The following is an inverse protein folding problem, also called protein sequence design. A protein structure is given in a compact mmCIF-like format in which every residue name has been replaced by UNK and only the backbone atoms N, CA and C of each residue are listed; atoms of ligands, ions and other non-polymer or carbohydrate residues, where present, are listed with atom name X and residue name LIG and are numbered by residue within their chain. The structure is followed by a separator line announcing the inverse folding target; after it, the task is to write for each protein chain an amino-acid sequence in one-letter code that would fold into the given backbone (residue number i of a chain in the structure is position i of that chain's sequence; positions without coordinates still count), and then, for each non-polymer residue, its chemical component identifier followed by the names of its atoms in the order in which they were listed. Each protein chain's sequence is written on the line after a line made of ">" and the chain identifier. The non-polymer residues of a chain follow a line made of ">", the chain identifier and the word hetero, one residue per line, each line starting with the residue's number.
data_IF_587552141358
#
_entry.id   IF_587552141358
#
_cell.length_a   1.000
_cell.length_b   1.000
_cell.length_c   1.000
_cell.angle_alpha   90.00
_cell.angle_beta   90.00
_cell.angle_gamma   90.00
#
_symmetry.space_group_name_H-M   'P 1'
#
loop_
_entity.id
_entity.type
_entity.pdbx_description
1 polymer ?
#
# COMPACT_ATOMS: atom_id res chain seq x y z
N UNK A 1 5.01 11.16 6.52
CA UNK A 1 5.86 10.51 5.68
C UNK A 1 6.09 11.35 3.88
N UNK A 2 7.36 11.03 3.27
CA UNK A 2 7.40 11.85 2.21
C UNK A 2 7.49 11.36 1.17
N UNK A 3 6.58 11.52 -0.33
CA UNK A 3 6.56 10.73 -1.35
C UNK A 3 7.28 11.95 -2.06
N UNK A 4 8.26 11.26 -2.85
CA UNK A 4 9.26 11.67 -4.23
C UNK A 4 8.69 11.46 -5.69
N UNK A 5 8.03 12.42 -5.87
CA UNK A 5 7.03 12.31 -7.18
C UNK A 5 8.22 12.50 -8.19
N UNK A 6 9.04 13.59 -8.27
CA UNK A 6 9.72 14.30 -9.60
C UNK A 6 11.19 13.35 -9.63
N UNK A 7 11.49 12.33 -9.24
CA UNK A 7 12.43 11.73 -8.91
C UNK A 7 12.31 10.39 -10.45
N UNK A 8 13.10 10.03 -11.21
CA UNK A 8 12.76 8.91 -12.06
C UNK A 8 11.86 7.58 -11.57
N UNK A 9 12.61 7.34 -10.14
CA UNK A 9 11.99 6.20 -9.32
C UNK A 9 10.98 7.13 -8.27
N UNK A 10 9.78 7.02 -8.44
CA UNK A 10 8.79 7.37 -7.67
C UNK A 10 8.71 6.44 -6.41
N UNK A 11 9.22 6.81 -5.08
CA UNK A 11 9.37 6.31 -3.69
C UNK A 11 9.01 7.13 -2.39
N UNK A 12 8.78 6.07 -1.39
CA UNK A 12 8.28 6.97 0.00
C UNK A 12 9.60 7.11 0.26
N UNK A 13 10.00 8.42 0.83
CA UNK A 13 11.72 7.96 1.19
C UNK A 13 11.50 8.44 2.49
N UNK A 14 11.40 9.93 3.34
CA UNK A 14 11.47 10.31 4.74
C UNK A 14 9.80 9.59 5.49
N UNK A 15 9.85 8.89 6.55
CA UNK A 15 8.83 8.50 7.04
C UNK A 15 8.44 7.16 6.50
N UNK A 16 8.71 6.30 5.47
CA UNK A 16 8.05 5.09 5.23
C UNK A 16 8.69 4.04 6.42
N UNK A 17 10.21 4.11 7.01
CA UNK A 17 11.02 3.03 7.97
C UNK A 17 10.06 3.20 9.08
N UNK A 18 10.07 4.19 9.78
CA UNK A 18 9.01 4.68 11.21
C UNK A 18 7.68 3.80 10.87
N UNK A 19 6.77 3.89 9.48
CA UNK A 19 5.64 3.33 9.36
C UNK A 19 6.04 1.81 9.67
N UNK A 20 6.64 1.53 9.06
CA UNK A 20 6.66 -0.21 8.83
C UNK A 20 7.27 -0.25 9.81
N UNK A 21 8.00 -0.16 11.03
CA UNK A 21 8.31 -0.18 12.35
C UNK A 21 7.02 0.06 12.84
N UNK A 22 6.42 0.98 13.73
CA UNK A 22 5.36 1.26 13.80
C UNK A 22 4.15 0.37 13.62
N UNK A 23 3.88 0.15 12.63
CA UNK A 23 2.64 -0.61 11.64
C UNK A 23 2.73 -2.54 11.94
N UNK A 24 4.53 -3.05 12.66
CA UNK A 24 5.09 -3.96 12.51
C UNK A 24 4.86 -4.56 11.40
N UNK A 25 4.70 -4.07 9.88
CA UNK A 25 4.79 -4.43 8.63
C UNK A 25 6.02 -5.62 8.06
N UNK A 26 5.41 -6.68 7.61
CA UNK A 26 6.17 -7.57 6.42
C UNK A 26 6.21 -8.00 5.85
N UNK A 27 7.35 -8.53 5.29
CA UNK A 27 7.42 -9.20 3.47
C UNK A 27 6.07 -9.73 3.76
N UNK A 28 5.13 -9.62 2.59
CA UNK A 28 3.74 -9.89 2.32
C UNK A 28 2.80 -9.41 3.07
N UNK A 29 2.51 -8.64 3.54
CA UNK A 29 1.81 -7.00 4.03
C UNK A 29 2.02 -6.66 2.98
N UNK A 30 0.21 -6.58 2.80
CA UNK A 30 -0.03 -5.04 1.57
C UNK A 30 -0.70 -3.51 2.15
N UNK A 31 0.28 -2.50 1.56
CA UNK A 31 -0.73 -1.35 2.09
C UNK A 31 -1.08 -0.83 1.19
N UNK A 32 -2.62 -0.64 1.06
CA UNK A 32 -3.37 0.32 0.32
C UNK A 32 -3.47 1.27 0.51
N UNK A 33 -3.18 2.64 -0.53
CA UNK A 33 -3.38 4.26 0.01
C UNK A 33 -4.65 4.17 -0.88
N UNK A 34 -5.81 4.99 0.13
CA UNK A 34 -7.02 5.54 -0.69
C UNK A 34 -6.73 6.99 -0.33
N UNK A 35 -6.95 7.41 -1.88
CA UNK A 35 -6.78 8.98 -1.79
C UNK A 35 -8.26 9.42 -1.10
N UNK A 36 -7.92 10.40 -0.37
CA UNK A 36 -9.12 11.20 0.71
C UNK A 36 -8.89 12.71 0.35
N UNK A 37 -8.44 12.97 -0.43
CA UNK A 37 -8.02 14.64 -0.37
C UNK A 37 -7.31 15.21 -1.92
N UNK A 38 -6.97 16.02 -2.49
CA UNK A 38 -6.10 16.01 -3.69
C UNK A 38 -6.73 17.46 -3.88
N UNK A 39 -6.12 18.35 -3.28
CA UNK A 39 -6.42 20.06 -3.76
C UNK A 39 -4.61 20.58 -3.79
N UNK A 40 -4.63 21.51 -4.25
CA UNK A 40 -3.22 22.36 -4.51
C UNK A 40 -2.59 22.78 -3.36
N UNK A 41 -2.97 22.33 -1.91
CA UNK A 41 -2.38 22.75 -0.99
C UNK A 41 -1.92 21.36 -0.13
N UNK A 42 -2.82 20.31 -0.52
CA UNK A 42 -2.65 19.18 0.25
C UNK A 42 -2.83 17.57 -0.52
N UNK A 43 -2.42 17.09 -0.21
CA UNK A 43 -2.74 15.59 -0.35
C UNK A 43 -2.85 14.71 0.70
N UNK A 44 -3.91 13.78 1.00
CA UNK A 44 -4.18 13.48 2.12
C UNK A 44 -4.75 11.66 1.49
N UNK A 45 -3.68 10.75 1.86
CA UNK A 45 -4.04 9.31 2.33
C UNK A 45 -4.72 8.33 3.33
N UNK A 46 -5.71 7.66 3.35
CA UNK A 46 -5.76 6.76 4.20
C UNK A 46 -5.15 5.56 3.85
N UNK A 47 -4.25 5.21 4.97
CA UNK A 47 -3.64 3.88 4.69
C UNK A 47 -4.37 2.66 5.08
N UNK A 48 -4.50 1.72 4.95
CA UNK A 48 -5.03 0.11 4.85
C UNK A 48 -3.91 -0.36 5.19
N UNK A 49 -3.75 -1.57 6.02
CA UNK A 49 -2.75 -2.64 6.16
C UNK A 49 -3.61 -3.87 5.53
N UNK A 50 -3.52 -4.86 4.76
CA UNK A 50 -3.48 -5.90 4.67
C UNK A 50 -3.02 -7.22 5.09
N UNK A 51 -2.75 -7.90 5.98
CA UNK A 51 -1.85 -8.83 6.66
C UNK A 51 -1.82 -9.88 5.75
N UNK A 52 -0.67 -10.13 5.26
CA UNK A 52 -0.31 -11.33 4.28
C UNK A 52 -0.33 -12.89 4.66
N UNK A 53 -0.96 -13.06 5.87
CA UNK A 53 -0.98 -14.20 6.84
C UNK A 53 -1.58 -15.14 5.91
N UNK A 54 -1.75 -15.16 4.59
CA UNK A 54 -2.36 -16.28 3.46
C UNK A 54 -0.95 -17.11 3.23
N UNK A 55 -1.23 -18.85 3.42
CA UNK A 55 -0.46 -19.67 3.06
C UNK A 55 0.17 -19.21 2.01
N UNK A 56 1.39 -19.71 1.90
CA UNK A 56 2.18 -19.42 0.59
C UNK A 56 1.80 -20.21 -0.83
N UNK A 57 0.78 -20.94 -0.73
CA UNK A 57 -0.05 -21.19 -1.94
C UNK A 57 -0.77 -20.22 -2.87
N UNK A 58 -1.41 -19.14 -2.11
CA UNK A 58 -2.10 -18.59 -2.51
C UNK A 58 -0.76 -17.00 -3.04
N UNK A 59 -0.07 -16.87 -2.88
CA UNK A 59 1.14 -16.03 -2.90
C UNK A 59 0.89 -15.36 -4.12
N UNK A 60 1.36 -16.08 -5.91
CA UNK A 60 1.10 -16.37 -7.04
C UNK A 60 -0.25 -15.14 -7.69
N UNK A 61 -1.53 -15.74 -7.30
CA UNK A 61 -2.25 -15.47 -7.81
C UNK A 61 -3.09 -13.70 -7.11
N UNK A 62 -3.19 -13.73 -6.07
CA UNK A 62 -3.09 -12.65 -4.62
C UNK A 62 -2.27 -11.64 -4.83
N UNK A 63 -2.09 -11.25 -6.13
CA UNK A 63 -1.17 -10.24 -6.92
C UNK A 63 -1.87 -8.93 -6.94
N UNK A 64 -3.50 -9.10 -8.04
CA UNK A 64 -4.22 -7.94 -8.56
C UNK A 64 -3.50 -7.84 -9.87
N UNK A 65 -2.61 -8.91 -10.61
CA UNK A 65 -1.94 -8.60 -11.57
C UNK A 65 -2.49 -8.84 -13.07
N UNK A 66 -3.99 -9.18 -13.04
CA UNK A 66 -4.62 -9.62 -14.21
C UNK A 66 -5.58 -9.55 -13.74
N UNK A 67 -6.54 -9.02 -14.55
CA UNK A 67 -8.38 -8.71 -14.84
C UNK A 67 -8.90 -10.18 -14.12
N UNK A 68 -8.19 -11.22 -14.48
CA UNK A 68 -9.06 -12.52 -14.20
C UNK A 68 -9.40 -12.86 -12.39
N UNK A 69 -7.62 -11.97 -12.13
CA UNK A 69 -7.95 -11.92 -10.82
C UNK A 69 -7.67 -11.10 -9.63
N UNK A 70 -8.94 -10.09 -9.59
CA UNK A 70 -8.78 -9.02 -9.19
C UNK A 70 -8.89 -8.73 -7.23
N UNK A 71 -8.03 -7.96 -6.89
CA UNK A 71 -8.12 -7.91 -5.70
C UNK A 71 -9.53 -7.15 -4.94
N UNK A 72 -10.07 -8.16 -4.53
CA UNK A 72 -11.89 -7.12 -4.26
C UNK A 72 -11.72 -6.72 -2.75
N UNK A 73 -11.63 -5.28 -2.39
CA UNK A 73 -11.69 -4.68 -1.65
C UNK A 73 -13.41 -4.38 -1.26
N UNK A 74 -13.68 -5.05 0.36
CA UNK A 74 -15.12 -4.93 0.69
C UNK A 74 -15.07 -3.82 1.71
N UNK A 75 -16.06 -2.72 1.19
CA UNK A 75 -16.85 -1.68 2.29
C UNK A 75 -17.26 -2.00 2.75
N UNK A 76 -17.43 -1.84 4.81
CA UNK A 76 -18.42 -2.31 5.85
C UNK A 76 -19.03 -1.05 5.68
#
# INVERSE_FOLDING_TARGET
>A
MVFHGEYKCKRMHSGWGKFVIDNKLKVGDACVFELLECSSQKITFRAQILRGDSPPEFSHWMTGESAEAPVVIQQT
#
